data_IF_589482962201
#
_entry.id   IF_589482962201
#
_cell.length_a   1.000
_cell.length_b   1.000
_cell.length_c   1.000
_cell.angle_alpha   90.00
_cell.angle_beta   90.00
_cell.angle_gamma   90.00
#
_symmetry.space_group_name_H-M   'P 1'
#
loop_
_entity.id
_entity.type
_entity.pdbx_description
1 polymer ?
#
# COMPACT_ATOMS: atom_id res chain seq x y z
N UNK A 1 16.57 6.35 -5.18
CA UNK A 1 16.36 4.81 -6.30
C UNK A 1 16.74 5.10 -7.10
N UNK A 2 16.26 6.36 -8.30
CA UNK A 2 17.04 6.66 -9.79
C UNK A 2 17.82 6.91 -9.58
N UNK A 3 18.54 7.67 -8.47
CA UNK A 3 19.48 8.93 -8.11
C UNK A 3 20.80 7.55 -8.10
N UNK A 4 20.56 7.26 -6.55
CA UNK A 4 21.50 5.80 -6.46
C UNK A 4 21.92 4.58 -7.71
N UNK A 5 20.74 4.55 -8.71
CA UNK A 5 21.84 3.72 -9.63
C UNK A 5 22.64 4.58 -11.15
N UNK A 6 21.98 5.77 -11.03
CA UNK A 6 23.17 6.88 -11.57
C UNK A 6 24.53 6.60 -10.57
N UNK A 7 24.65 6.60 -9.51
CA UNK A 7 25.93 6.99 -9.11
C UNK A 7 26.70 5.58 -8.74
N UNK A 8 26.07 4.16 -8.79
CA UNK A 8 26.30 3.09 -9.13
C UNK A 8 27.09 2.59 -10.17
N UNK A 9 26.47 2.97 -11.21
CA UNK A 9 27.14 2.93 -12.37
C UNK A 9 28.09 3.95 -12.78
N UNK A 10 27.92 5.17 -12.46
CA UNK A 10 29.51 5.70 -12.26
C UNK A 10 30.42 5.32 -11.52
N UNK A 11 29.95 4.90 -10.76
CA UNK A 11 31.14 3.59 -9.72
C UNK A 11 32.07 3.05 -10.57
N UNK A 12 30.47 1.91 -11.28
CA UNK A 12 30.86 0.55 -12.20
C UNK A 12 32.01 1.17 -13.60
N UNK A 13 31.71 2.58 -13.76
CA UNK A 13 32.64 2.98 -15.02
C UNK A 13 33.72 3.99 -14.72
N UNK A 14 34.21 4.05 -13.21
CA UNK A 14 35.16 4.64 -12.71
C UNK A 14 36.26 3.76 -12.40
N UNK A 15 35.57 2.46 -12.38
CA UNK A 15 36.62 1.36 -11.52
C UNK A 15 36.83 0.57 -13.37
N UNK A 16 36.00 0.33 -14.43
CA UNK A 16 36.21 -0.04 -15.25
C UNK A 16 37.38 0.93 -15.53
N UNK A 17 37.64 2.33 -15.77
CA UNK A 17 38.49 3.27 -16.45
C UNK A 17 39.26 3.54 -15.75
N UNK A 18 39.25 2.58 -14.30
CA UNK A 18 41.14 2.97 -13.98
C UNK A 18 40.57 4.38 -13.31
N UNK A 19 39.91 5.12 -13.15
CA UNK A 19 39.91 6.43 -12.52
C UNK A 19 40.02 6.16 -11.04
N UNK A 20 40.76 7.09 -10.40
CA UNK A 20 41.21 7.06 -9.17
C UNK A 20 39.75 8.05 -8.23
N UNK A 21 39.61 7.53 -7.16
CA UNK A 21 38.78 8.71 -6.72
C UNK A 21 38.93 10.18 -6.24
N UNK A 22 40.48 10.12 -6.01
CA UNK A 22 40.69 11.52 -5.98
C UNK A 22 40.66 12.53 -7.19
N UNK A 23 40.69 11.86 -8.42
CA UNK A 23 40.47 12.41 -9.87
C UNK A 23 39.00 12.75 -10.12
N UNK A 24 37.87 11.91 -9.87
CA UNK A 24 36.82 12.02 -9.62
C UNK A 24 35.88 11.99 -8.46
N UNK A 25 35.07 12.68 -7.83
CA UNK A 25 34.56 12.40 -6.52
C UNK A 25 33.01 12.20 -6.85
N UNK A 26 32.38 11.33 -7.01
CA UNK A 26 30.85 10.63 -7.19
C UNK A 26 29.90 11.70 -6.01
N UNK A 27 30.03 12.46 -5.64
CA UNK A 27 29.33 13.54 -4.57
C UNK A 27 28.12 13.51 -4.94
N UNK A 28 26.59 13.78 -3.97
CA UNK A 28 25.62 14.65 -4.70
C UNK A 28 25.89 15.77 -5.69
N UNK A 29 26.58 16.60 -5.29
CA UNK A 29 26.88 17.76 -6.33
C UNK A 29 27.15 17.73 -7.92
N UNK A 30 28.16 16.34 -7.59
CA UNK A 30 28.75 15.63 -8.68
C UNK A 30 27.43 15.40 -10.07
N UNK A 31 26.89 14.32 -9.25
CA UNK A 31 25.36 13.92 -9.73
C UNK A 31 24.29 14.99 -10.07
N UNK A 32 24.19 16.41 -9.25
CA UNK A 32 23.04 17.21 -9.31
C UNK A 32 23.90 18.10 -11.12
N UNK A 33 25.23 18.38 -10.52
CA UNK A 33 25.67 19.01 -12.09
C UNK A 33 25.86 18.17 -13.56
N UNK A 34 26.21 16.86 -13.18
CA UNK A 34 25.56 15.80 -14.49
C UNK A 34 24.34 16.05 -14.84
N UNK A 35 23.45 15.57 -14.25
CA UNK A 35 22.18 15.38 -14.45
C UNK A 35 21.63 17.05 -15.45
N UNK A 36 22.25 18.31 -14.96
CA UNK A 36 22.31 19.91 -15.05
C UNK A 36 22.78 19.78 -16.94
N UNK A 37 24.27 19.31 -16.61
CA UNK A 37 24.59 19.51 -18.09
C UNK A 37 24.05 18.45 -19.46
N UNK A 38 23.38 17.57 -18.44
CA UNK A 38 22.87 16.71 -20.17
C UNK A 38 21.27 16.51 -19.84
N UNK A 39 20.59 17.45 -19.38
CA UNK A 39 19.14 17.50 -19.45
C UNK A 39 18.41 17.01 -18.54
N UNK A 40 19.06 15.79 -17.83
CA UNK A 40 18.37 14.91 -17.19
C UNK A 40 17.33 15.32 -16.18
N UNK A 41 15.96 15.31 -16.38
CA UNK A 41 15.12 15.88 -15.30
C UNK A 41 14.19 14.59 -14.66
N UNK A 42 13.83 14.66 -13.67
CA UNK A 42 12.81 14.92 -12.63
C UNK A 42 11.05 14.83 -13.49
N UNK A 43 10.80 13.75 -13.92
CA UNK A 43 9.29 13.66 -14.22
C UNK A 43 8.89 13.04 -13.31
N UNK A 44 7.81 13.54 -12.54
CA UNK A 44 6.46 12.34 -11.66
C UNK A 44 4.73 12.51 -12.60
N UNK A 45 5.01 10.84 -13.02
CA UNK A 45 3.68 11.29 -13.34
C UNK A 45 2.25 11.13 -12.05
N UNK A 46 1.67 12.21 -11.99
CA UNK A 46 0.96 11.99 -10.71
C UNK A 46 -0.31 10.84 -11.36
N UNK A 47 -1.03 10.44 -10.41
CA UNK A 47 -2.65 9.59 -10.64
C UNK A 47 -3.48 10.49 -10.31
N UNK A 48 -4.84 10.20 -10.95
CA UNK A 48 -6.15 10.85 -10.69
C UNK A 48 -6.36 11.48 -8.78
N UNK A 49 -6.36 12.59 -9.06
CA UNK A 49 -6.95 12.89 -7.68
C UNK A 49 -8.04 13.66 -8.35
N UNK A 50 -8.96 13.27 -7.51
CA UNK A 50 -10.38 13.68 -8.39
C UNK A 50 -10.66 15.15 -7.47
N UNK A 51 -10.73 16.22 -7.89
CA UNK A 51 -11.09 17.36 -8.04
C UNK A 51 -12.48 17.47 -6.64
N UNK A 52 -11.76 17.22 -4.88
CA UNK A 52 -13.10 17.04 -4.06
C UNK A 52 -13.03 18.82 -3.47
N UNK A 53 -14.59 19.29 -3.46
CA UNK A 53 -14.62 20.24 -2.67
C UNK A 53 -14.24 20.27 -1.31
N UNK A 54 -13.47 21.66 -0.60
CA UNK A 54 -12.93 21.60 0.78
C UNK A 54 -13.84 21.35 1.58
N UNK A 55 -15.30 21.95 1.65
CA UNK A 55 -15.87 21.68 2.46
C UNK A 55 -17.04 20.16 2.74
N UNK A 56 -16.81 19.69 1.72
CA UNK A 56 -17.24 18.45 1.58
C UNK A 56 -16.36 17.07 2.46
N UNK A 57 -15.19 17.72 2.08
CA UNK A 57 -13.72 16.85 2.95
C UNK A 57 -14.22 17.25 4.54
N UNK A 58 -14.40 18.07 4.81
CA UNK A 58 -14.60 18.70 6.06
C UNK A 58 -15.31 17.96 6.75
N UNK A 59 -16.78 18.12 6.36
CA UNK A 59 -18.18 17.73 7.46
C UNK A 59 -17.98 16.08 7.30
N UNK A 60 -17.33 15.39 5.87
CA UNK A 60 -17.69 13.94 6.10
C UNK A 60 -16.00 13.22 7.11
N UNK A 61 -15.38 14.71 7.19
CA UNK A 61 -14.46 14.08 8.57
C UNK A 61 -14.88 14.50 9.80
N UNK A 62 -15.64 15.60 9.79
CA UNK A 62 -16.30 15.51 11.14
C UNK A 62 -17.15 14.14 11.97
N UNK A 63 -17.73 13.96 10.11
CA UNK A 63 -18.95 12.73 10.59
C UNK A 63 -17.55 11.61 11.41
N UNK A 64 -16.93 10.81 10.63
CA UNK A 64 -16.16 10.17 11.02
C UNK A 64 -14.95 10.14 12.48
N UNK A 65 -14.82 11.14 12.50
CA UNK A 65 -14.34 11.41 14.11
C UNK A 65 -15.18 11.05 15.08
N UNK A 66 -16.40 11.96 14.83
CA UNK A 66 -17.79 11.81 15.99
C UNK A 66 -18.13 9.80 15.60
N UNK A 67 -18.17 9.12 14.81
CA UNK A 67 -17.84 7.78 15.08
C UNK A 67 -17.04 6.93 15.66
N UNK A 68 -15.72 7.43 15.33
CA UNK A 68 -14.89 6.43 15.79
C UNK A 68 -14.91 7.39 17.87
N UNK A 69 -15.10 8.40 17.97
CA UNK A 69 -14.93 8.70 19.35
C UNK A 69 -15.96 7.54 19.83
N UNK A 70 -17.17 7.19 19.57
CA UNK A 70 -18.15 6.27 20.13
C UNK A 70 -17.12 5.10 20.66
N UNK A 71 -16.19 4.91 19.66
CA UNK A 71 -14.91 3.33 20.05
C UNK A 71 -13.81 4.10 20.98
N UNK A 72 -13.17 3.43 21.64
CA UNK A 72 -12.03 3.12 22.43
C UNK A 72 -11.30 3.06 21.01
N UNK A 73 -9.90 3.30 21.60
CA UNK A 73 -8.81 3.61 20.13
C UNK A 73 -8.21 2.55 19.76
N UNK A 74 -8.03 1.50 21.09
CA UNK A 74 -8.06 -0.20 20.83
C UNK A 74 -8.54 -0.84 20.03
N UNK A 75 -10.65 -0.78 19.76
CA UNK A 75 -11.13 -1.16 19.26
C UNK A 75 -11.72 -0.18 18.14
N UNK A 76 -11.11 0.76 17.93
CA UNK A 76 -11.43 1.52 16.19
C UNK A 76 -10.35 0.87 15.27
N UNK A 77 -10.66 -0.37 14.08
CA UNK A 77 -10.18 -0.68 13.44
C UNK A 77 -10.28 -0.25 11.91
N UNK A 78 -8.72 -0.06 11.30
CA UNK A 78 -8.94 0.16 9.30
C UNK A 78 -8.58 -1.21 9.00
N UNK A 79 -9.11 -1.04 7.78
CA UNK A 79 -8.77 -2.25 7.02
C UNK A 79 -8.08 -1.66 5.47
N UNK A 80 -6.96 -1.75 4.76
CA UNK A 80 -6.44 -1.75 3.25
C UNK A 80 -6.05 -2.12 2.09
N UNK A 81 -5.71 -2.02 1.29
CA UNK A 81 -4.76 -3.11 0.62
C UNK A 81 -4.23 -2.24 -0.28
N UNK A 82 -2.98 -3.08 -0.48
CA UNK A 82 -1.99 -2.31 -1.11
C UNK A 82 -1.60 -3.33 -2.08
N UNK A 83 -1.62 -3.01 -3.27
CA UNK A 83 -0.63 -3.75 -4.80
C UNK A 83 1.13 -3.24 -4.92
N UNK A 84 1.22 -4.62 -4.54
CA UNK A 84 3.00 -5.05 -4.37
C UNK A 84 3.34 -5.53 -6.21
N UNK A 85 3.79 -4.63 -6.74
CA UNK A 85 4.35 -4.92 -8.40
C UNK A 85 5.76 -5.19 -8.11
N UNK A 86 6.25 -6.27 -8.05
CA UNK A 86 7.70 -6.98 -7.43
C UNK A 86 8.71 -6.89 -8.74
N UNK A 87 7.73 -6.97 -10.04
CA UNK A 87 8.23 -6.90 -11.23
C UNK A 87 8.44 -5.85 -11.86
N UNK A 88 7.52 -4.57 -11.64
CA UNK A 88 7.48 -3.54 -12.18
C UNK A 88 8.75 -2.55 -12.32
N UNK A 89 9.45 -2.09 -13.91
CA UNK A 89 10.20 -1.48 -13.60
C UNK A 89 10.30 -0.15 -13.00
N UNK A 90 11.13 0.72 -12.27
CA UNK A 90 10.85 1.84 -11.69
C UNK A 90 10.82 3.10 -12.62
N UNK A 91 9.33 3.86 -12.26
CA UNK A 91 8.22 4.80 -12.59
C UNK A 91 9.31 5.99 -13.03
N UNK A 92 10.51 6.07 -12.99
CA UNK A 92 11.43 7.14 -13.21
C UNK A 92 12.68 6.85 -13.80
N UNK A 93 12.68 6.99 -15.27
CA UNK A 93 13.79 6.64 -15.64
C UNK A 93 14.76 8.23 -16.22
N UNK A 94 15.94 7.96 -16.16
CA UNK A 94 16.78 9.17 -16.45
C UNK A 94 17.19 9.11 -17.91
N UNK A 95 16.97 9.95 -18.76
CA UNK A 95 17.34 9.62 -20.52
C UNK A 95 17.48 10.87 -20.77
N UNK A 96 18.47 11.18 -21.85
CA UNK A 96 18.65 12.25 -22.68
C UNK A 96 17.49 12.80 -23.74
N UNK A 97 16.77 11.73 -24.57
CA UNK A 97 15.67 12.14 -25.08
C UNK A 97 14.44 11.39 -24.95
N UNK A 98 13.13 11.77 -25.09
CA UNK A 98 12.23 11.09 -25.20
C UNK A 98 11.96 9.56 -25.38
N UNK A 99 12.38 8.38 -24.58
CA UNK A 99 12.30 7.30 -24.84
C UNK A 99 10.96 6.53 -24.40
N UNK A 100 10.71 5.59 -25.47
CA UNK A 100 9.35 5.01 -25.28
C UNK A 100 9.21 4.20 -23.85
N UNK A 101 8.78 3.60 -23.03
CA UNK A 101 8.77 3.07 -22.30
C UNK A 101 8.78 1.58 -22.04
N UNK A 102 9.18 0.65 -21.75
CA UNK A 102 9.30 -0.51 -21.67
C UNK A 102 7.77 -0.71 -20.98
N UNK A 103 7.11 -1.86 -22.32
CA UNK A 103 5.75 -2.68 -21.40
C UNK A 103 6.03 -3.05 -19.40
N UNK A 104 5.71 -2.42 -18.73
CA UNK A 104 5.81 -3.21 -17.19
C UNK A 104 5.47 -4.34 -17.09
N UNK A 105 6.14 -5.07 -16.92
CA UNK A 105 5.91 -6.68 -16.04
C UNK A 105 5.13 -6.37 -15.01
N UNK A 106 3.63 -6.27 -15.18
CA UNK A 106 3.18 -6.02 -13.81
C UNK A 106 1.98 -7.01 -13.18
N UNK A 107 3.64 -7.56 -12.18
CA UNK A 107 2.81 -8.76 -11.63
C UNK A 107 2.67 -7.88 -10.48
N UNK A 108 1.44 -8.48 -9.92
CA UNK A 108 0.85 -8.28 -8.97
C UNK A 108 1.00 -9.29 -7.39
N UNK A 109 1.03 -8.84 -6.91
CA UNK A 109 0.38 -9.57 -5.50
C UNK A 109 0.03 -8.25 -4.16
N UNK A 110 -1.69 -8.44 -3.95
CA UNK A 110 -2.02 -7.27 -3.41
C UNK A 110 -1.66 -7.81 -1.66
N UNK A 111 -1.32 -6.99 -1.05
CA UNK A 111 -1.53 -7.25 0.52
C UNK A 111 -2.09 -6.28 1.07
N UNK A 112 -3.36 -7.20 2.35
CA UNK A 112 -4.34 -6.09 3.00
C UNK A 112 -3.83 -6.49 4.56
N UNK A 113 -3.83 -5.09 5.14
CA UNK A 113 -3.40 -5.13 6.02
C UNK A 113 -4.95 -4.47 7.05
N UNK A 114 -4.59 -4.71 8.51
CA UNK A 114 -5.77 -4.69 9.46
C UNK A 114 -5.24 -3.98 10.94
N UNK A 115 -5.42 -2.96 11.19
CA UNK A 115 -4.79 -2.53 12.46
C UNK A 115 -5.78 -1.87 13.33
N UNK A 116 -5.51 -1.48 14.83
CA UNK A 116 -6.19 -0.99 15.75
C UNK A 116 -5.86 0.70 15.45
N UNK A 117 -6.59 1.44 15.95
CA UNK A 117 -5.71 3.34 16.45
C UNK A 117 -4.11 3.00 17.21
N UNK A 118 -4.42 2.49 18.06
CA UNK A 118 -3.24 3.08 18.81
C UNK A 118 -1.90 1.59 17.83
N UNK A 119 -2.26 1.06 16.65
CA UNK A 119 -1.44 0.20 16.65
C UNK A 119 -0.76 -1.54 17.21
N UNK A 120 -1.53 -1.46 18.67
CA UNK A 120 -1.44 -2.44 19.33
C UNK A 120 -2.09 -3.55 19.15
N UNK A 121 -2.89 -4.38 18.33
CA UNK A 121 -3.75 -5.08 17.99
C UNK A 121 -3.63 -5.40 16.30
N UNK A 122 -2.89 -5.75 16.35
CA UNK A 122 -2.32 -5.80 13.73
C UNK A 122 -2.68 -7.53 14.20
N UNK A 123 -3.33 -7.77 12.84
CA UNK A 123 -4.23 -8.78 12.22
C UNK A 123 -2.94 -9.40 11.18
N UNK A 124 -2.34 -10.23 10.85
CA UNK A 124 -2.14 -10.96 10.24
C UNK A 124 -1.97 -11.05 8.86
N UNK A 125 -1.17 -10.01 7.94
CA UNK A 125 -1.94 -9.70 6.18
C UNK A 125 -2.21 -10.54 5.82
N UNK A 126 -2.94 -10.27 4.78
CA UNK A 126 -3.61 -10.74 3.49
C UNK A 126 -2.58 -10.65 2.19
N UNK A 127 -1.98 -12.11 1.83
CA UNK A 127 -1.41 -11.63 0.92
C UNK A 127 -2.62 -12.44 -0.40
N UNK A 128 -2.74 -12.01 -1.50
CA UNK A 128 -3.18 -12.26 -3.25
C UNK A 128 -2.54 -12.26 -3.98
N UNK A 129 -2.62 -13.44 -4.73
CA UNK A 129 -1.27 -13.61 -5.86
C UNK A 129 -2.42 -14.33 -7.05
N UNK A 130 -1.84 -14.55 -8.06
CA UNK A 130 -2.71 -15.00 -9.25
C UNK A 130 -2.87 -16.85 -9.31
N UNK A 131 -1.37 -17.03 -8.65
CA UNK A 131 -1.55 -18.94 -8.18
C UNK A 131 -2.15 -18.93 -6.88
N UNK A 132 -2.59 -20.25 -7.16
CA UNK A 132 -3.64 -20.70 -6.08
C UNK A 132 -2.43 -21.35 -5.02
N UNK A 133 -1.50 -21.82 -5.98
CA UNK A 133 -0.35 -22.93 -5.16
C UNK A 133 0.82 -22.02 -5.82
N UNK A 134 1.59 -21.29 -5.80
CA UNK A 134 2.78 -20.52 -6.14
C UNK A 134 4.09 -21.06 -5.80
N UNK A 135 5.18 -21.50 -6.93
CA UNK A 135 5.92 -22.74 -6.78
C UNK A 135 6.99 -22.22 -5.48
N UNK A 136 6.88 -21.09 -5.37
CA UNK A 136 7.96 -20.34 -3.99
C UNK A 136 6.92 -21.05 -2.57
N UNK A 137 5.93 -21.75 -2.62
CA UNK A 137 5.40 -22.32 -1.58
C UNK A 137 5.89 -24.02 -1.96
N UNK A 138 7.13 -24.11 -1.18
CA UNK A 138 7.12 -25.63 -1.69
C UNK A 138 6.13 -26.86 -1.35
N UNK A 139 6.29 -27.98 -1.98
CA UNK A 139 5.48 -29.23 -1.23
C UNK A 139 4.08 -28.89 -0.23
N UNK A 140 3.39 -28.19 -0.83
CA UNK A 140 2.04 -27.99 0.01
C UNK A 140 2.30 -27.77 1.25
N UNK A 141 3.12 -26.95 1.62
CA UNK A 141 2.99 -25.45 2.30
C UNK A 141 1.71 -24.52 2.05
N UNK A 142 1.11 -24.69 1.93
CA UNK A 142 -0.16 -23.67 2.45
C UNK A 142 0.39 -23.52 3.63
N UNK A 143 0.55 -22.38 3.94
CA UNK A 143 1.50 -20.65 5.04
C UNK A 143 1.21 -22.02 6.48
N UNK A 144 1.02 -23.09 6.51
CA UNK A 144 0.94 -23.74 8.00
C UNK A 144 1.89 -23.16 9.34
N UNK A 145 1.38 -21.86 9.83
CA UNK A 145 2.14 -21.97 10.93
C UNK A 145 3.05 -20.33 10.87
N UNK A 146 2.42 -19.63 9.60
CA UNK A 146 3.30 -18.34 9.38
C UNK A 146 2.39 -17.65 9.06
N UNK A 147 2.98 -16.07 8.87
CA UNK A 147 1.91 -14.81 9.59
C UNK A 147 1.08 -13.90 8.81
N UNK A 148 1.06 -14.97 7.56
CA UNK A 148 0.42 -13.94 6.25
C UNK A 148 -1.00 -15.62 5.81
N UNK A 149 -2.51 -14.87 5.92
CA UNK A 149 -2.66 -15.57 5.06
C UNK A 149 -3.11 -15.45 3.65
N UNK A 150 -2.46 -16.32 3.23
CA UNK A 150 -2.46 -16.57 1.26
C UNK A 150 -3.85 -16.72 0.44
N UNK A 151 -4.54 -15.89 -0.61
CA UNK A 151 -5.50 -16.09 -1.14
C UNK A 151 -5.10 -15.76 -2.34
N UNK A 152 -5.40 -16.34 -3.25
CA UNK A 152 -5.61 -16.19 -5.12
C UNK A 152 -6.77 -15.73 -5.55
N UNK A 153 -6.46 -15.14 -6.48
CA UNK A 153 -7.31 -14.86 -7.17
C UNK A 153 -7.17 -14.47 -8.89
N UNK A 154 -8.14 -14.69 -9.75
CA UNK A 154 -7.71 -14.32 -11.53
C UNK A 154 -6.36 -13.74 -11.68
N UNK A 155 -6.80 -11.99 -10.99
CA UNK A 155 -5.42 -11.24 -11.07
C UNK A 155 -4.81 -10.68 -9.99
N UNK A 156 -4.63 -11.24 -9.42
CA UNK A 156 -4.44 -10.98 -7.63
C UNK A 156 -4.81 -9.70 -7.24
N UNK A 157 -6.39 -9.65 -7.10
CA UNK A 157 -7.12 -8.16 -6.86
C UNK A 157 -7.90 -9.22 -5.63
N UNK A 158 -8.36 -8.00 -4.56
CA UNK A 158 -9.10 -8.47 -3.38
C UNK A 158 -10.48 -8.79 -4.39
N UNK A 159 -11.39 -9.81 -3.80
CA UNK A 159 -12.65 -10.23 -4.16
C UNK A 159 -13.61 -9.73 -3.16
N UNK A 160 -15.07 -10.04 -3.40
CA UNK A 160 -16.17 -10.07 -2.35
C UNK A 160 -16.00 -10.65 -1.36
N UNK A 161 -16.00 -12.45 -2.39
CA UNK A 161 -15.75 -13.74 -1.31
C UNK A 161 -14.39 -13.36 -0.18
N UNK A 162 -13.51 -13.01 -1.20
CA UNK A 162 -12.05 -12.92 0.12
C UNK A 162 -11.99 -12.11 0.82
N UNK A 163 -12.97 -10.90 1.06
CA UNK A 163 -13.36 -9.83 2.05
C UNK A 163 -14.03 -10.67 2.84
N UNK A 164 -15.45 -11.05 2.34
CA UNK A 164 -16.50 -11.61 3.66
C UNK A 164 -15.50 -12.91 4.03
N UNK A 165 -14.94 -13.51 3.26
CA UNK A 165 -14.17 -14.85 4.54
C UNK A 165 -13.44 -14.23 5.57
N UNK A 166 -12.94 -13.04 5.21
CA UNK A 166 -11.97 -12.62 6.23
C UNK A 166 -12.59 -11.67 7.42
N UNK A 167 -13.82 -11.13 6.77
CA UNK A 167 -14.34 -10.27 7.55
C UNK A 167 -15.34 -11.49 8.69
N UNK A 168 -15.69 -12.37 8.01
CA UNK A 168 -15.81 -13.17 9.07
C UNK A 168 -15.09 -13.73 10.22
N UNK A 169 -14.16 -14.21 9.64
CA UNK A 169 -12.90 -14.70 10.53
C UNK A 169 -12.53 -13.44 11.60
N UNK A 170 -12.42 -11.96 11.26
CA UNK A 170 -12.32 -11.13 12.12
C UNK A 170 -13.31 -10.96 13.54
N UNK A 171 -14.47 -11.30 12.78
CA UNK A 171 -16.11 -11.26 13.78
C UNK A 171 -15.50 -12.12 14.62
N UNK A 172 -15.18 -13.41 14.22
CA UNK A 172 -15.32 -14.48 15.08
C UNK A 172 -14.04 -14.08 16.10
N UNK A 173 -13.32 -13.52 15.66
CA UNK A 173 -11.98 -13.55 16.62
C UNK A 173 -12.38 -12.46 17.78
N UNK A 174 -13.46 -11.36 17.25
CA UNK A 174 -13.70 -10.28 18.22
C UNK A 174 -15.05 -10.75 18.99
N UNK A 175 -15.63 -11.48 18.62
CA UNK A 175 -16.80 -12.23 19.78
C UNK A 175 -15.90 -13.68 20.09
N UNK A 176 -14.85 -14.03 20.12
CA UNK A 176 -14.53 -14.74 21.33
C UNK A 176 -13.23 -14.36 22.20
N UNK A 177 -12.98 -12.58 21.99
CA UNK A 177 -12.62 -11.52 23.01
C UNK A 177 -14.02 -10.73 23.67
N UNK A 178 -15.07 -11.30 23.19
CA UNK A 178 -15.80 -10.48 24.05
C UNK A 178 -16.08 -9.19 23.47
N UNK A 179 -15.54 -8.82 22.19
CA UNK A 179 -15.21 -6.90 21.83
C UNK A 179 -16.12 -6.40 20.91
N UNK A 180 -16.47 -5.35 21.17
CA UNK A 180 -17.55 -5.02 19.82
C UNK A 180 -16.52 -3.55 19.53
N UNK A 181 -16.25 -3.63 17.73
CA UNK A 181 -15.43 -2.58 17.34
C UNK A 181 -15.88 -2.09 16.45
N UNK A 182 -15.35 -0.90 15.68
CA UNK A 182 -15.74 -0.50 14.41
C UNK A 182 -14.49 -0.69 13.67
N UNK A 183 -14.62 -1.18 12.25
CA UNK A 183 -13.73 -1.63 11.19
C UNK A 183 -14.29 -0.29 9.77
N UNK A 184 -13.70 0.53 9.60
CA UNK A 184 -13.59 1.69 8.84
C UNK A 184 -12.45 1.14 7.80
N UNK A 185 -13.30 0.84 6.20
CA UNK A 185 -12.71 0.54 5.15
C UNK A 185 -13.15 1.37 3.98
N UNK A 186 -12.66 1.51 2.67
CA UNK A 186 -13.13 2.11 1.69
C UNK A 186 -14.24 1.86 1.09
N UNK A 187 -14.86 2.12 0.18
CA UNK A 187 -15.86 1.72 -0.26
C UNK A 187 -15.63 1.44 -1.77
N UNK A 188 -14.49 0.34 -1.76
CA UNK A 188 -14.30 -0.51 -3.19
C UNK A 188 -15.22 -1.51 -3.13
N UNK A 189 -15.65 -1.82 -4.32
CA UNK A 189 -17.04 -2.84 -5.07
C UNK A 189 -16.94 -4.08 -4.77
N UNK A 190 -15.08 -4.44 -4.01
CA UNK A 190 -15.33 -6.07 -3.16
C UNK A 190 -15.53 -6.01 -1.96
N UNK A 191 -15.28 -4.90 -1.31
CA UNK A 191 -16.17 -4.73 0.55
C UNK A 191 -17.34 -4.67 0.24
N UNK A 192 -18.25 -6.47 0.31
CA UNK A 192 -19.00 -6.36 0.33
C UNK A 192 -19.53 -7.12 1.54
N UNK A 193 -20.16 -6.96 2.81
CA UNK A 193 -21.00 -7.79 3.65
C UNK A 193 -22.04 -8.62 3.35
N UNK A 194 -21.64 -10.28 3.25
CA UNK A 194 -22.82 -10.78 2.53
C UNK A 194 -23.09 -11.70 4.04
N UNK A 195 -22.74 -11.59 5.48
CA UNK A 195 -23.03 -12.20 6.55
C UNK A 195 -23.56 -10.89 7.37
N UNK A 196 -24.62 -11.54 8.29
CA UNK A 196 -24.48 -10.47 10.01
C UNK A 196 -23.63 -11.10 10.33
N UNK A 197 -22.67 -9.66 11.02
CA UNK A 197 -21.93 -9.21 11.92
C UNK A 197 -22.62 -9.29 13.70
N UNK A 198 -22.06 -9.67 14.45
CA UNK A 198 -22.75 -9.67 15.71
C UNK A 198 -21.29 -8.68 16.60
N UNK A 199 -20.69 -8.38 16.26
CA UNK A 199 -19.03 -7.62 16.90
C UNK A 199 -18.14 -6.90 16.34
N UNK A 200 -18.21 -6.70 15.05
CA UNK A 200 -18.11 -5.64 14.21
C UNK A 200 -19.30 -4.81 13.41
N UNK A 201 -18.82 -3.97 13.75
CA UNK A 201 -19.26 -2.59 12.76
C UNK A 201 -18.76 -2.21 11.86
N UNK A 202 -19.40 -2.14 10.69
CA UNK A 202 -18.23 -1.87 9.35
C UNK A 202 -19.20 -0.13 9.14
N UNK A 203 -18.01 0.39 8.52
CA UNK A 203 -18.38 1.89 8.43
C UNK A 203 -17.02 1.95 6.88
N UNK A 204 -18.04 2.29 5.73
CA UNK A 204 -17.28 2.64 4.19
C UNK A 204 -17.24 4.10 4.35
N UNK A 205 -16.41 4.38 4.33
CA UNK A 205 -15.70 5.79 3.63
C UNK A 205 -16.17 6.20 2.00
N UNK A 206 -16.78 7.56 2.07
CA UNK A 206 -17.34 7.92 0.71
C UNK A 206 -16.00 7.50 -0.45
N UNK A 207 -16.64 7.51 -1.73
CA UNK A 207 -15.44 7.20 -2.96
C UNK A 207 -14.40 8.07 -2.97
N UNK A 208 -14.75 9.33 -2.69
CA UNK A 208 -13.93 10.48 -3.33
C UNK A 208 -12.89 10.80 -2.35
N UNK A 209 -12.72 10.13 -1.49
CA UNK A 209 -11.95 10.62 -0.12
C UNK A 209 -10.47 9.65 0.07
N UNK A 210 -10.54 8.31 -0.77
CA UNK A 210 -9.61 7.37 -0.26
C UNK A 210 -8.64 8.13 -0.24
N UNK A 211 -7.67 9.51 -1.11
CA UNK A 211 -6.67 9.25 -1.00
C UNK A 211 -6.07 10.52 0.14
N UNK A 212 -7.58 11.21 0.45
CA UNK A 212 -7.08 12.02 1.30
C UNK A 212 -7.43 11.87 3.16
N UNK A 213 -7.91 10.68 3.29
CA UNK A 213 -9.21 9.96 4.35
C UNK A 213 -8.01 8.21 4.69
N UNK A 214 -8.21 7.70 3.69
CA UNK A 214 -7.18 6.45 4.69
C UNK A 214 -5.84 6.26 4.82
N UNK A 215 -5.80 5.61 6.01
CA UNK A 215 -4.91 5.80 7.59
C UNK A 215 -3.47 5.19 6.87
N UNK A 216 -3.70 3.89 6.18
CA UNK A 216 -3.00 2.80 4.80
C UNK A 216 -2.22 3.54 3.92
N UNK A 217 -2.88 3.91 3.69
CA UNK A 217 -2.40 4.77 2.19
C UNK A 217 -1.46 6.13 1.96
N UNK A 218 -2.01 7.16 3.21
CA UNK A 218 -1.14 7.95 3.95
C UNK A 218 0.06 7.46 4.13
N UNK A 219 0.27 6.51 5.12
CA UNK A 219 1.26 6.08 6.20
C UNK A 219 1.17 6.94 7.37
N UNK A 220 -0.28 7.26 8.05
CA UNK A 220 -0.14 7.74 9.03
C UNK A 220 -0.89 6.31 10.13
N UNK A 221 -0.69 6.51 11.40
CA UNK A 221 -1.79 5.98 12.44
C UNK A 221 -3.20 6.46 11.79
N UNK A 222 -4.25 5.26 11.92
CA UNK A 222 -5.23 5.54 12.02
C UNK A 222 -6.08 6.80 13.02
N UNK A 223 -5.27 6.79 14.27
CA UNK A 223 -4.93 8.20 15.11
C UNK A 223 -4.86 9.64 14.47
N UNK A 224 -4.15 9.72 13.58
CA UNK A 224 -4.03 11.15 12.67
C UNK A 224 -4.70 11.00 11.52
N UNK A 225 -5.64 10.55 11.18
CA UNK A 225 -6.88 11.09 10.06
C UNK A 225 -7.88 11.38 11.20
N UNK A 226 -8.05 10.87 12.73
CA UNK A 226 -9.05 11.63 13.73
C UNK A 226 -8.53 12.49 14.22
N UNK A 227 -7.80 13.32 14.44
CA UNK A 227 -7.34 14.41 14.46
C UNK A 227 -6.68 15.27 13.54
#
# INVERSE_FOLDING_TARGET
MADDVLLLKAHELAERLGIDTTQLRLSNGWLQSFKKRNGIRSHTLHGEGGAVEADEVRDERLELQELVAQFTPENAFNFDEKALFYRSAPNRTLATTIRKGKKKEKQRLTLAFCCNATGSDKLDPIGIGTAKNPRCFKKGAAIKGKPILYKSSKNAWMTSVIFDEWLHLFNMRMAAANRKVLLVVDNASCHKILRNLTHVTVHFLPSNMTSAVQPLDAGKHLIYIVV
#
